data_IF_074015829334
#
_entry.id   IF_074015829334
#
_cell.length_a   1.000
_cell.length_b   1.000
_cell.length_c   1.000
_cell.angle_alpha   90.00
_cell.angle_beta   90.00
_cell.angle_gamma   90.00
#
_symmetry.space_group_name_H-M   'P 1'
#
loop_
_entity.id
_entity.type
_entity.pdbx_description
1 polymer ?
#
# COMPACT_ATOMS: atom_id res chain seq x y z
N UNK A 1 -1.81 1.11 20.66
CA UNK A 1 -0.61 2.58 19.69
C UNK A 1 -1.22 4.11 19.80
N UNK A 2 -0.53 4.24 19.62
CA UNK A 2 -1.00 6.05 19.11
C UNK A 2 0.36 6.89 18.13
N UNK A 3 -0.21 7.18 16.94
CA UNK A 3 0.65 7.82 15.77
C UNK A 3 0.23 8.85 15.85
N UNK A 4 1.46 10.03 16.00
CA UNK A 4 1.03 11.49 15.35
C UNK A 4 1.92 11.95 14.37
N UNK A 5 1.87 12.55 13.20
CA UNK A 5 2.63 13.33 12.02
C UNK A 5 1.90 14.71 12.11
N UNK A 6 2.53 15.36 12.13
CA UNK A 6 2.44 17.23 11.84
C UNK A 6 3.32 17.76 10.75
N UNK A 7 2.81 18.23 9.68
CA UNK A 7 3.49 19.07 8.40
C UNK A 7 2.51 20.19 8.35
N UNK A 8 3.48 20.90 7.42
CA UNK A 8 2.84 22.37 7.10
C UNK A 8 1.09 22.62 6.52
N UNK A 9 0.68 21.78 5.96
CA UNK A 9 -0.34 21.28 5.02
C UNK A 9 -1.30 19.77 5.42
N UNK A 10 -0.54 19.35 6.24
CA UNK A 10 -1.35 17.75 6.68
C UNK A 10 -0.61 17.54 7.83
N UNK A 11 -2.22 16.73 9.20
CA UNK A 11 -1.71 16.53 10.50
C UNK A 11 -2.47 15.44 10.50
N UNK A 12 -2.21 14.47 10.92
CA UNK A 12 -2.56 12.71 11.23
C UNK A 12 -2.37 12.29 13.20
N UNK A 13 -3.55 11.83 13.12
CA UNK A 13 -3.46 11.45 14.54
C UNK A 13 -4.09 9.86 14.64
N UNK A 14 -3.42 8.76 14.62
CA UNK A 14 -4.10 7.57 14.48
C UNK A 14 -3.69 6.73 15.64
N UNK A 15 -4.70 6.11 16.05
CA UNK A 15 -5.13 5.34 17.34
C UNK A 15 -5.47 3.70 16.52
N UNK A 16 -4.37 2.83 17.15
CA UNK A 16 -4.23 1.22 16.75
C UNK A 16 -4.46 0.50 18.19
N UNK A 17 -5.52 -0.56 18.10
CA UNK A 17 -5.21 -1.66 18.88
C UNK A 17 -5.19 -2.82 18.19
N UNK A 18 -4.39 -3.96 18.79
CA UNK A 18 -4.50 -5.17 18.16
C UNK A 18 -4.40 -6.77 19.14
N UNK A 19 -5.15 -7.34 18.65
CA UNK A 19 -5.03 -8.59 19.75
C UNK A 19 -4.38 -9.75 18.99
N UNK A 20 -3.53 -10.59 19.77
CA UNK A 20 -2.76 -11.97 18.94
C UNK A 20 -3.11 -13.31 20.27
N UNK A 21 -3.99 -14.44 19.77
CA UNK A 21 -3.95 -15.09 19.88
C UNK A 21 -3.25 -16.12 19.52
N UNK A 22 -2.20 -17.05 20.25
CA UNK A 22 -1.41 -18.54 19.42
C UNK A 22 -2.11 -19.80 19.92
N UNK A 23 -2.36 -20.65 19.22
CA UNK A 23 -3.17 -22.06 19.63
C UNK A 23 -2.33 -23.29 19.27
N UNK A 24 -2.47 -24.30 19.63
CA UNK A 24 -2.53 -25.81 19.22
C UNK A 24 -0.71 -25.35 19.51
N UNK A 25 -0.04 -25.40 19.98
CA UNK A 25 1.07 -25.86 20.82
C UNK A 25 1.74 -24.48 19.60
N UNK A 26 1.61 -23.46 19.73
CA UNK A 26 2.21 -22.48 18.46
C UNK A 26 1.97 -22.65 17.02
N UNK A 27 1.55 -23.45 16.71
CA UNK A 27 1.00 -23.81 14.97
C UNK A 27 0.28 -23.04 14.11
N UNK A 28 -0.70 -22.27 15.47
CA UNK A 28 -1.57 -21.44 15.13
C UNK A 28 -1.67 -19.68 15.76
N UNK A 29 -1.78 -18.72 15.17
CA UNK A 29 -1.85 -17.61 15.58
C UNK A 29 -2.99 -16.76 15.06
N UNK A 30 -3.45 -16.28 15.84
CA UNK A 30 -4.79 -15.24 15.49
C UNK A 30 -4.46 -14.19 15.52
N UNK A 31 -4.56 -13.08 14.86
CA UNK A 31 -3.95 -11.75 14.51
C UNK A 31 -5.81 -10.47 14.69
N UNK A 32 -6.55 -9.56 15.42
CA UNK A 32 -7.52 -9.02 15.65
C UNK A 32 -6.97 -7.95 15.76
N UNK A 33 -6.89 -6.75 14.39
CA UNK A 33 -6.55 -5.21 14.55
C UNK A 33 -7.44 -4.59 14.39
N UNK A 34 -7.42 -3.45 14.81
CA UNK A 34 -8.26 -2.10 14.58
C UNK A 34 -7.73 -0.80 14.82
N UNK A 35 -7.54 0.14 13.53
CA UNK A 35 -6.70 1.40 13.76
C UNK A 35 -8.04 2.59 12.96
N UNK A 36 -7.96 3.62 14.00
CA UNK A 36 -8.65 4.96 13.69
C UNK A 36 -7.84 6.21 13.29
N UNK A 37 -8.18 6.88 12.09
CA UNK A 37 -6.99 8.03 11.93
C UNK A 37 -7.66 9.03 11.98
N UNK A 38 -7.68 10.09 11.91
CA UNK A 38 -8.14 11.76 12.11
C UNK A 38 -7.36 12.86 11.45
N UNK A 39 -7.78 13.41 10.02
CA UNK A 39 -6.86 14.38 9.42
C UNK A 39 -7.17 14.97 9.07
N UNK A 40 -6.69 16.62 9.38
CA UNK A 40 -6.40 17.73 9.44
C UNK A 40 -5.96 18.15 7.83
N UNK A 41 -6.58 18.71 6.97
CA UNK A 41 -6.25 19.19 5.78
C UNK A 41 -5.80 20.43 5.70
N UNK A 42 -4.91 20.53 4.68
CA UNK A 42 -4.68 22.59 4.63
C UNK A 42 -3.96 22.55 3.30
N UNK A 43 -4.39 23.69 2.54
CA UNK A 43 -3.90 23.83 1.49
C UNK A 43 -2.93 25.46 1.85
N UNK A 44 -1.55 25.31 1.82
CA UNK A 44 -0.81 26.78 1.87
C UNK A 44 -0.56 27.72 0.75
N UNK A 45 -1.64 27.66 -0.24
CA UNK A 45 -1.67 28.67 -0.99
C UNK A 45 -3.40 29.42 -0.62
N UNK A 46 -3.98 29.08 0.37
CA UNK A 46 -5.35 29.34 0.33
C UNK A 46 -5.59 29.12 2.38
N UNK A 47 -5.24 30.37 2.67
CA UNK A 47 -5.31 30.37 4.34
C UNK A 47 -6.05 30.23 4.67
N UNK A 48 -7.58 29.85 4.10
CA UNK A 48 -8.63 29.67 5.17
C UNK A 48 -9.23 28.26 4.60
N UNK A 49 -8.79 27.82 3.51
CA UNK A 49 -8.88 26.40 3.49
C UNK A 49 -8.71 25.01 4.49
N UNK A 50 -9.60 24.91 5.28
CA UNK A 50 -9.21 23.36 6.27
C UNK A 50 -10.58 21.89 5.64
N UNK A 51 -9.61 21.11 5.42
CA UNK A 51 -10.98 19.84 5.13
C UNK A 51 -10.18 19.05 6.21
N UNK A 52 -10.89 17.90 6.74
CA UNK A 52 -11.20 16.54 7.56
C UNK A 52 -11.07 15.75 6.72
N UNK A 53 -10.52 14.35 6.58
CA UNK A 53 -10.63 12.75 6.74
C UNK A 53 -10.40 12.15 7.80
N UNK A 54 -11.08 11.20 7.80
CA UNK A 54 -11.20 9.76 9.11
C UNK A 54 -10.85 8.94 8.41
N UNK A 55 -10.29 7.62 8.53
CA UNK A 55 -9.99 6.72 8.30
C UNK A 55 -10.00 4.98 9.10
N UNK A 56 -10.32 4.49 8.82
CA UNK A 56 -10.65 3.57 10.03
C UNK A 56 -10.15 1.94 8.92
N UNK A 57 -9.44 1.17 9.80
CA UNK A 57 -8.77 0.07 9.70
C UNK A 57 -9.18 -1.38 10.44
N UNK A 58 -9.88 -1.86 9.65
CA UNK A 58 -10.17 -3.72 10.15
C UNK A 58 -8.96 -4.78 9.60
N UNK A 59 -8.25 -5.46 10.58
CA UNK A 59 -7.28 -6.55 10.36
C UNK A 59 -7.29 -7.69 10.64
N UNK A 60 -7.85 -8.80 9.95
CA UNK A 60 -8.01 -9.97 10.54
C UNK A 60 -6.20 -10.99 9.55
N UNK A 61 -5.47 -11.28 10.64
CA UNK A 61 -4.39 -12.11 10.47
C UNK A 61 -4.57 -13.65 10.84
N UNK A 62 -4.48 -15.08 10.09
CA UNK A 62 -4.25 -15.90 10.29
C UNK A 62 -2.97 -16.90 10.11
N UNK A 63 -1.70 -16.99 10.89
CA UNK A 63 -0.72 -17.78 9.87
C UNK A 63 -0.87 -19.10 11.17
N UNK A 64 -0.26 -20.32 10.21
CA UNK A 64 -0.45 -21.18 10.35
C UNK A 64 0.82 -22.37 9.68
N UNK A 65 1.34 -22.62 10.50
CA UNK A 65 2.43 -23.70 10.71
C UNK A 65 2.21 -24.78 10.16
N UNK A 66 2.20 -25.40 8.59
CA UNK A 66 1.88 -26.45 7.99
C UNK A 66 2.41 -27.53 8.04
N UNK A 67 4.05 -27.21 7.86
CA UNK A 67 4.75 -28.69 8.62
C UNK A 67 5.97 -27.54 9.01
N UNK A 68 7.22 -28.24 9.43
CA UNK A 68 8.53 -27.79 9.73
C UNK A 68 8.91 -27.04 8.53
N UNK A 69 8.76 -26.95 7.24
CA UNK A 69 9.41 -26.53 6.45
C UNK A 69 8.29 -25.80 5.40
N UNK A 70 7.26 -25.42 6.15
CA UNK A 70 6.10 -24.47 5.81
C UNK A 70 5.43 -23.51 6.79
N UNK A 71 5.26 -22.29 6.41
CA UNK A 71 4.80 -21.31 7.29
C UNK A 71 3.69 -20.64 6.10
N UNK A 72 1.84 -20.95 6.24
CA UNK A 72 1.16 -20.21 5.26
C UNK A 72 0.84 -18.62 6.60
N UNK A 73 0.80 -17.76 5.74
CA UNK A 73 -0.16 -16.31 6.64
C UNK A 73 -1.16 -16.17 5.50
N UNK A 74 -2.19 -15.90 5.96
CA UNK A 74 -3.51 -15.09 5.52
C UNK A 74 -3.79 -14.04 6.18
N UNK A 75 -4.18 -13.05 5.35
CA UNK A 75 -4.26 -11.68 5.90
C UNK A 75 -5.57 -10.69 4.77
N UNK A 76 -6.53 -10.36 5.97
CA UNK A 76 -7.50 -9.10 5.39
C UNK A 76 -7.64 -8.11 6.03
N UNK A 77 -7.94 -7.14 5.07
CA UNK A 77 -8.15 -5.74 5.71
C UNK A 77 -9.26 -5.03 4.94
N UNK A 78 -9.77 -4.44 5.29
CA UNK A 78 -11.21 -3.59 5.17
C UNK A 78 -10.93 -2.27 5.46
N UNK A 79 -10.95 -1.12 4.80
CA UNK A 79 -10.30 0.17 4.81
C UNK A 79 -11.62 0.63 4.97
N UNK A 80 -11.96 1.81 5.42
CA UNK A 80 -13.31 2.88 5.43
C UNK A 80 -12.61 4.41 5.25
N UNK A 81 -12.75 4.93 4.42
CA UNK A 81 -11.94 6.50 4.37
C UNK A 81 -12.99 7.16 4.17
N UNK A 82 -13.49 8.64 4.77
CA UNK A 82 -14.53 8.89 4.82
C UNK A 82 -14.07 10.65 4.69
N UNK A 83 -14.42 11.40 3.91
CA UNK A 83 -13.76 13.25 4.24
C UNK A 83 -13.65 13.90 2.94
N UNK A 84 -12.68 14.54 3.25
CA UNK A 84 -11.72 15.22 1.98
C UNK A 84 -10.15 13.90 1.13
N UNK A 85 -11.15 13.84 0.38
CA UNK A 85 -9.71 12.02 0.20
C UNK A 85 -8.84 12.68 -1.14
N UNK A 86 -9.04 13.75 -1.73
CA UNK A 86 -8.40 14.20 -2.86
C UNK A 86 -7.25 15.57 -2.68
N UNK A 87 -5.86 15.80 -3.24
CA UNK A 87 -5.20 16.47 -2.87
C UNK A 87 -5.05 18.32 -3.62
N UNK A 88 -5.52 19.11 -2.69
CA UNK A 88 -6.29 20.13 -2.50
C UNK A 88 -5.42 20.98 -4.09
N UNK A 89 -4.03 20.37 -4.17
CA UNK A 89 -3.09 20.83 -5.09
C UNK A 89 -3.57 20.91 -6.74
N UNK A 90 -4.43 19.84 -7.27
CA UNK A 90 -4.36 19.13 -8.22
C UNK A 90 -5.69 19.63 -9.11
N UNK A 91 -5.58 19.87 -10.42
CA UNK A 91 -6.61 20.20 -11.36
C UNK A 91 -6.58 18.70 -12.38
N UNK A 92 -7.86 18.80 -13.16
CA UNK A 92 -7.84 18.19 -14.06
C UNK A 92 -7.66 18.55 -15.63
N UNK A 93 -7.19 18.23 -16.43
CA UNK A 93 -6.78 18.56 -17.76
C UNK A 93 -8.06 18.59 -18.39
N UNK A 94 -8.25 19.73 -19.21
CA UNK A 94 -9.66 19.76 -20.07
C UNK A 94 -9.10 20.50 -21.14
N UNK A 95 -9.42 19.61 -22.38
CA UNK A 95 -9.89 20.36 -24.31
C UNK A 95 -10.48 22.14 -23.82
N UNK A 96 -9.68 22.82 -24.64
CA UNK A 96 -10.22 23.89 -24.80
C UNK A 96 -11.06 24.46 -25.53
N UNK A 97 -11.04 23.24 -26.80
CA UNK A 97 -12.27 23.11 -28.00
C UNK A 97 -12.35 21.46 -28.15
N UNK A 98 -13.27 21.11 -27.68
CA UNK A 98 -13.35 19.54 -27.61
C UNK A 98 -13.69 19.09 -29.16
N UNK A 99 -13.87 20.20 -30.31
CA UNK A 99 -14.16 20.02 -31.71
C UNK A 99 -12.76 20.14 -32.03
N UNK A 100 -11.36 20.65 -31.78
CA UNK A 100 -10.38 20.84 -32.34
C UNK A 100 -8.93 20.54 -30.78
N UNK A 101 -9.12 18.93 -31.03
CA UNK A 101 -7.94 18.81 -30.10
C UNK A 101 -6.32 19.51 -30.07
N UNK A 102 -6.28 20.24 -31.16
CA UNK A 102 -4.82 20.77 -31.24
C UNK A 102 -5.23 22.30 -30.55
N UNK A 103 -6.10 22.85 -29.97
CA UNK A 103 -6.36 23.97 -29.31
C UNK A 103 -5.74 24.22 -27.97
N UNK A 104 -5.50 23.00 -27.42
CA UNK A 104 -5.04 22.83 -26.37
C UNK A 104 -5.69 22.93 -25.27
N UNK A 105 -5.12 23.15 -24.14
CA UNK A 105 -5.52 22.55 -22.48
C UNK A 105 -6.09 23.14 -21.74
N UNK A 106 -6.88 23.11 -20.69
CA UNK A 106 -6.93 24.12 -19.38
C UNK A 106 -6.74 23.25 -18.19
N UNK A 107 -6.09 24.11 -17.25
CA UNK A 107 -6.20 23.40 -15.87
C UNK A 107 -7.06 24.17 -14.79
N UNK A 108 -8.10 24.77 -15.15
CA UNK A 108 -8.34 25.24 -14.23
C UNK A 108 -9.62 24.85 -13.23
N UNK A 109 -9.59 23.40 -13.24
CA UNK A 109 -11.06 22.88 -12.78
C UNK A 109 -9.96 21.92 -11.99
N UNK A 110 -10.73 22.14 -10.52
CA UNK A 110 -9.95 20.85 -9.25
C UNK A 110 -10.14 19.61 -9.89
N UNK A 111 -9.23 18.52 -9.13
CA UNK A 111 -10.04 17.32 -9.09
C UNK A 111 -11.26 17.27 -8.11
N UNK A 112 -11.66 16.01 -8.56
CA UNK A 112 -13.05 16.11 -6.98
C UNK A 112 -13.45 14.71 -7.26
N UNK A 113 -13.11 13.95 -5.84
CA UNK A 113 -13.36 12.82 -5.79
C UNK A 113 -14.58 12.40 -4.71
N UNK A 114 -15.16 11.04 -5.07
CA UNK A 114 -16.00 11.22 -3.74
C UNK A 114 -15.63 11.05 -2.52
N UNK A 115 -16.24 11.39 -1.24
CA UNK A 115 -16.03 11.53 -0.09
C UNK A 115 -16.31 10.08 0.96
N UNK A 116 -16.27 9.43 0.16
CA UNK A 116 -16.44 8.04 0.96
C UNK A 116 -15.29 7.03 -0.10
N UNK A 117 -14.34 6.45 0.28
CA UNK A 117 -14.11 4.97 -0.24
C UNK A 117 -13.64 3.80 0.65
N UNK A 118 -14.59 2.48 0.48
CA UNK A 118 -14.26 1.52 1.20
C UNK A 118 -13.44 -0.09 0.02
N UNK A 119 -12.61 -0.12 0.81
CA UNK A 119 -11.59 -1.01 0.13
C UNK A 119 -11.31 -1.92 1.09
N UNK A 120 -11.42 -3.02 0.16
CA UNK A 120 -11.02 -4.62 0.95
C UNK A 120 -9.50 -5.22 0.17
N UNK A 121 -8.79 -5.43 1.26
CA UNK A 121 -7.63 -6.50 0.24
C UNK A 121 -7.66 -8.14 0.99
N UNK A 122 -7.22 -9.09 0.61
CA UNK A 122 -6.59 -10.08 0.71
C UNK A 122 -5.38 -11.00 0.21
N UNK A 123 -4.60 -11.21 0.51
CA UNK A 123 -3.48 -11.51 0.85
C UNK A 123 -3.01 -13.39 1.54
N UNK A 124 -2.58 -13.79 0.63
CA UNK A 124 -1.90 -14.86 1.20
C UNK A 124 -0.05 -15.36 1.07
N UNK A 125 0.95 -15.35 1.93
CA UNK A 125 1.92 -15.55 2.40
C UNK A 125 2.16 -17.12 2.52
N UNK A 126 3.30 -17.67 1.32
CA UNK A 126 3.34 -19.01 1.63
C UNK A 126 5.15 -19.01 1.75
N UNK A 127 5.87 -19.24 3.53
CA UNK A 127 7.13 -18.78 3.58
C UNK A 127 7.46 -20.97 2.99
N UNK A 128 8.73 -21.61 2.39
CA UNK A 128 8.77 -22.70 2.45
C UNK A 128 10.06 -22.83 2.61
N UNK A 129 10.55 -23.28 3.44
CA UNK A 129 11.85 -23.79 3.97
C UNK A 129 12.35 -24.87 3.27
N UNK A 130 13.78 -24.51 2.39
CA UNK A 130 14.79 -25.37 1.43
C UNK A 130 15.78 -26.36 2.16
N UNK A 131 15.73 -27.98 1.51
CA UNK A 131 16.61 -28.89 2.23
C UNK A 131 17.79 -28.09 2.54
N UNK A 132 18.59 -27.10 1.74
CA UNK A 132 19.83 -26.85 1.55
C UNK A 132 20.05 -25.52 2.19
N UNK A 133 19.15 -24.94 2.93
CA UNK A 133 19.22 -23.81 4.21
C UNK A 133 18.79 -22.86 3.35
N UNK A 134 18.09 -22.93 2.02
CA UNK A 134 17.32 -21.32 1.74
C UNK A 134 16.46 -21.52 1.53
N UNK A 135 15.28 -20.45 1.24
CA UNK A 135 14.09 -20.09 1.67
C UNK A 135 13.30 -19.45 0.21
N UNK A 136 11.90 -19.81 -0.11
CA UNK A 136 11.56 -19.47 -0.92
C UNK A 136 10.22 -18.68 -0.31
N UNK A 137 9.95 -17.48 -0.60
CA UNK A 137 8.60 -16.34 0.17
C UNK A 137 7.76 -16.62 -1.53
N UNK A 138 6.69 -16.53 -1.03
CA UNK A 138 5.82 -16.43 -2.11
C UNK A 138 4.12 -15.24 -1.42
N UNK A 139 4.07 -14.34 -2.20
CA UNK A 139 2.93 -13.64 -1.80
C UNK A 139 1.62 -13.26 -3.03
N UNK A 140 0.90 -13.40 -2.61
CA UNK A 140 -0.42 -12.70 -3.77
C UNK A 140 -1.10 -12.14 -2.49
N UNK A 141 -1.40 -10.52 -3.04
CA UNK A 141 -2.58 -9.50 -2.70
C UNK A 141 -3.18 -9.60 -3.66
N UNK A 142 -4.94 -9.52 -3.70
CA UNK A 142 -5.77 -8.87 -4.43
C UNK A 142 -6.21 -7.63 -3.34
N UNK A 143 -6.30 -6.77 -4.44
CA UNK A 143 -7.38 -5.61 -3.73
C UNK A 143 -8.41 -5.32 -4.86
N UNK A 144 -9.19 -4.55 -4.04
CA UNK A 144 -10.66 -4.08 -4.66
C UNK A 144 -11.37 -3.08 -3.64
N UNK A 145 -11.98 -1.57 -4.14
CA UNK A 145 -12.73 -0.67 -3.52
C UNK A 145 -13.92 -0.35 -4.15
N UNK A 146 -14.70 0.49 -3.83
CA UNK A 146 -15.93 1.15 -4.57
C UNK A 146 -15.90 2.25 -5.45
N UNK A 147 -14.31 2.47 -5.78
CA UNK A 147 -13.82 3.32 -6.80
C UNK A 147 -13.49 2.82 -8.07
N UNK A 148 -14.02 1.04 -7.86
CA UNK A 148 -13.81 0.35 -9.53
C UNK A 148 -12.34 -0.04 -9.46
N UNK A 149 -11.12 0.03 -8.54
CA UNK A 149 -9.73 -0.11 -8.66
C UNK A 149 -9.94 -1.79 -8.49
N UNK A 150 -9.46 -2.67 -9.06
CA UNK A 150 -9.01 -3.98 -8.91
C UNK A 150 -7.87 -3.94 -8.75
N UNK A 151 -6.61 -4.41 -8.31
CA UNK A 151 -5.33 -4.81 -8.05
C UNK A 151 -4.29 -5.71 -7.42
N UNK A 152 -3.88 -6.70 -8.83
CA UNK A 152 -3.38 -7.57 -8.20
C UNK A 152 -1.30 -7.74 -7.67
N UNK A 153 -1.37 -8.31 -6.66
CA UNK A 153 0.45 -8.18 -6.64
C UNK A 153 0.50 -9.49 -6.50
N UNK A 154 1.60 -10.56 -7.27
CA UNK A 154 2.31 -11.25 -6.93
C UNK A 154 3.65 -10.80 -6.49
N UNK A 155 4.59 -11.37 -5.56
CA UNK A 155 6.07 -11.37 -5.13
C UNK A 155 5.98 -12.60 -4.94
N UNK A 156 7.33 -12.97 -5.67
CA UNK A 156 8.28 -13.97 -5.34
C UNK A 156 9.58 -13.43 -4.68
N UNK A 157 10.45 -14.17 -3.44
CA UNK A 157 11.54 -14.04 -2.86
C UNK A 157 12.21 -15.23 -2.77
N UNK A 158 13.70 -15.17 -2.80
CA UNK A 158 14.68 -16.33 -2.75
C UNK A 158 15.40 -15.61 -1.81
N UNK A 159 15.79 -16.74 -0.87
CA UNK A 159 16.61 -16.22 0.26
C UNK A 159 17.73 -17.53 0.49
N UNK A 160 19.26 -17.30 0.25
CA UNK A 160 20.34 -18.12 0.66
C UNK A 160 21.08 -18.11 1.12
N UNK A 161 21.49 -18.34 2.29
CA UNK A 161 22.81 -18.15 3.13
C UNK A 161 23.58 -19.23 2.28
N UNK A 162 24.77 -18.42 1.74
CA UNK A 162 26.27 -18.95 1.35
C UNK A 162 27.21 -18.81 2.50
N UNK A 163 27.35 -20.23 2.49
CA UNK A 163 28.33 -20.73 4.36
C UNK A 163 28.15 -19.38 5.33
N UNK A 164 29.17 -19.49 6.28
CA UNK A 164 28.35 -18.92 7.89
C UNK A 164 28.00 -17.48 7.44
N UNK A 165 28.87 -16.82 6.48
CA UNK A 165 28.75 -15.28 6.31
C UNK A 165 27.84 -14.42 5.30
N UNK A 166 27.42 -14.80 4.20
CA UNK A 166 27.07 -14.31 3.19
C UNK A 166 25.64 -14.69 3.07
N UNK A 167 24.28 -13.95 2.84
CA UNK A 167 23.56 -14.00 2.64
C UNK A 167 23.15 -13.29 0.94
N UNK A 168 22.34 -14.08 0.51
CA UNK A 168 22.13 -13.33 -1.13
C UNK A 168 20.52 -13.56 -1.02
N UNK A 169 19.55 -12.55 -1.29
CA UNK A 169 18.13 -12.07 -1.92
C UNK A 169 18.23 -11.70 -2.92
N UNK A 170 16.87 -12.68 -3.39
CA UNK A 170 16.69 -12.02 -4.73
C UNK A 170 14.77 -12.29 -4.83
N UNK A 171 14.75 -10.87 -5.33
CA UNK A 171 12.71 -10.67 -5.15
C UNK A 171 12.09 -10.27 -6.60
N UNK A 172 11.33 -10.71 -7.00
CA UNK A 172 10.82 -10.23 -8.10
C UNK A 172 9.25 -10.02 -7.59
N UNK A 173 8.78 -9.08 -8.21
CA UNK A 173 7.43 -9.30 -7.60
C UNK A 173 6.69 -7.64 -9.34
N UNK A 174 5.29 -8.67 -9.60
CA UNK A 174 4.67 -8.12 -10.27
C UNK A 174 3.11 -7.28 -9.91
N UNK A 175 3.28 -6.07 -10.51
CA UNK A 175 1.72 -5.43 -9.67
C UNK A 175 0.93 -4.77 -11.07
N UNK A 176 -0.23 -4.77 -10.65
CA UNK A 176 -1.32 -4.64 -12.02
C UNK A 176 -2.68 -4.11 -11.45
N UNK A 177 -3.14 -2.57 -11.70
CA UNK A 177 -4.56 -2.35 -11.43
C UNK A 177 -5.13 -1.57 -12.46
N UNK A 178 -6.67 -1.85 -11.95
CA UNK A 178 -7.62 -1.05 -13.36
C UNK A 178 -7.17 0.35 -12.57
N UNK A 179 -8.05 0.92 -13.92
CA UNK A 179 -8.23 2.56 -13.11
C UNK A 179 -9.25 2.37 -12.16
N UNK A 180 -9.62 4.14 -11.47
CA UNK A 180 -10.47 4.05 -10.99
C UNK A 180 -11.80 4.93 -12.22
N UNK A 181 -13.29 4.80 -11.68
CA UNK A 181 -14.69 4.94 -12.73
C UNK A 181 -14.54 6.54 -12.94
N UNK A 182 -13.81 7.48 -12.89
CA UNK A 182 -13.93 8.92 -12.62
C UNK A 182 -12.69 9.28 -13.14
N UNK A 183 -11.22 8.35 -13.21
CA UNK A 183 -10.22 8.51 -13.79
C UNK A 183 -10.14 8.82 -15.18
N UNK A 184 -9.38 9.97 -15.72
CA UNK A 184 -9.28 10.19 -16.86
C UNK A 184 -7.65 11.20 -17.63
N UNK A 185 -7.04 10.68 -18.02
CA UNK A 185 -6.04 11.84 -18.64
C UNK A 185 -6.14 12.94 -18.88
N UNK A 186 -7.40 13.41 -19.70
CA UNK A 186 -8.30 14.45 -20.38
C UNK A 186 -9.75 14.68 -20.54
N UNK A 187 -10.34 15.53 -19.90
CA UNK A 187 -11.65 15.09 -19.80
C UNK A 187 -11.91 16.17 -21.48
N UNK A 188 -13.00 15.92 -22.03
CA UNK A 188 -13.63 16.77 -22.93
C UNK A 188 -14.01 18.45 -22.44
N UNK A 189 -14.94 18.26 -21.26
CA UNK A 189 -15.74 19.11 -20.83
C UNK A 189 -15.49 19.06 -19.30
N UNK A 190 -15.36 21.01 -18.70
CA UNK A 190 -15.48 21.38 -17.05
C UNK A 190 -16.86 20.45 -16.80
N UNK A 191 -16.65 19.99 -15.80
CA UNK A 191 -17.54 18.97 -14.60
C UNK A 191 -18.79 18.20 -15.37
N UNK A 192 -17.66 17.38 -16.62
CA UNK A 192 -18.60 15.85 -17.45
C UNK A 192 -18.87 15.18 -16.87
N UNK A 193 -18.44 15.04 -15.67
CA UNK A 193 -19.27 13.75 -14.47
C UNK A 193 -18.74 14.61 -13.03
N UNK A 194 -19.53 14.06 -12.25
CA UNK A 194 -19.80 14.61 -10.84
C UNK A 194 -18.44 14.44 -10.09
N UNK A 195 -17.07 13.01 -10.51
CA UNK A 195 -16.37 13.32 -9.96
C UNK A 195 -15.33 12.85 -11.13
N UNK A 196 -14.33 14.05 -10.90
CA UNK A 196 -13.11 13.99 -12.04
C UNK A 196 -11.85 13.70 -11.29
N UNK A 197 -10.69 12.73 -11.98
CA UNK A 197 -9.32 12.99 -11.57
C UNK A 197 -8.67 12.29 -12.05
N UNK A 198 -6.75 13.06 -12.55
CA UNK A 198 -6.16 12.55 -13.26
C UNK A 198 -4.83 12.08 -12.74
N UNK A 199 -4.97 11.78 -11.11
CA UNK A 199 -4.19 11.19 -10.47
C UNK A 199 -3.53 10.11 -10.94
N UNK A 200 -2.49 10.23 -11.19
CA UNK A 200 -1.78 8.68 -11.95
C UNK A 200 -1.78 7.82 -11.23
N UNK A 201 -2.11 7.82 -9.67
CA UNK A 201 -2.56 6.66 -8.68
C UNK A 201 -3.78 5.99 -9.32
N UNK A 202 -4.69 6.47 -9.90
CA UNK A 202 -6.07 6.12 -9.82
C UNK A 202 -6.08 5.64 -11.23
N UNK A 203 -5.04 6.12 -12.28
CA UNK A 203 -4.59 5.52 -13.29
C UNK A 203 -4.83 3.41 -13.85
N UNK A 204 -5.11 3.10 -14.41
CA UNK A 204 -4.75 1.64 -15.15
C UNK A 204 -3.04 1.90 -15.19
N UNK A 205 -2.22 0.66 -14.29
CA UNK A 205 -1.22 0.43 -14.95
C UNK A 205 -0.30 -0.88 -14.39
N UNK A 206 0.96 -1.38 -14.84
CA UNK A 206 1.32 -2.27 -14.39
C UNK A 206 3.10 -2.24 -14.36
N UNK A 207 3.74 -2.93 -12.95
CA UNK A 207 4.90 -2.84 -12.47
C UNK A 207 5.48 -4.17 -12.59
N UNK A 208 6.99 -4.40 -13.06
CA UNK A 208 7.56 -5.32 -12.72
C UNK A 208 8.83 -4.73 -12.09
N UNK A 209 9.27 -5.55 -10.76
CA UNK A 209 10.53 -4.89 -9.64
C UNK A 209 11.07 -6.58 -9.56
N UNK A 210 12.62 -5.86 -10.04
CA UNK A 210 13.81 -6.94 -9.76
C UNK A 210 14.54 -6.43 -8.40
N UNK A 211 14.91 -7.33 -7.43
CA UNK A 211 15.97 -7.02 -6.16
C UNK A 211 16.84 -7.72 -6.26
N UNK A 212 17.84 -7.34 -5.59
CA UNK A 212 18.82 -8.34 -5.57
C UNK A 212 19.23 -7.49 -4.65
N UNK A 213 19.79 -8.23 -3.47
CA UNK A 213 20.49 -8.33 -1.94
C UNK A 213 21.56 -8.99 -1.53
N UNK A 214 22.81 -8.39 -1.31
CA UNK A 214 23.92 -9.53 -0.59
C UNK A 214 23.91 -8.51 0.80
N UNK A 215 24.53 -9.59 1.73
CA UNK A 215 24.29 -9.17 2.83
C UNK A 215 25.75 -10.06 3.44
N UNK A 216 26.57 -9.41 4.49
CA UNK A 216 27.66 -10.10 5.45
C UNK A 216 28.09 -9.62 6.38
N UNK A 217 27.88 -11.04 7.14
CA UNK A 217 28.37 -10.95 8.59
C UNK A 217 29.45 -10.62 9.27
N UNK A 218 30.03 -9.71 9.72
CA UNK A 218 30.75 -9.09 10.30
C UNK A 218 31.57 -9.74 11.55
N UNK A 219 30.19 -10.08 11.97
CA UNK A 219 30.58 -10.35 13.82
C UNK A 219 30.85 -11.73 13.55
N UNK A 220 31.39 -12.72 12.47
CA UNK A 220 31.80 -14.14 12.70
C UNK A 220 33.32 -14.24 11.92
N UNK A 221 34.21 -12.44 11.69
CA UNK A 221 35.34 -12.53 11.41
C UNK A 221 36.26 -12.33 12.89
N UNK A 222 35.81 -12.46 14.03
CA UNK A 222 36.81 -11.97 15.08
C UNK A 222 37.68 -10.62 14.80
N UNK A 223 36.91 -9.84 14.91
CA UNK A 223 37.35 -8.21 14.49
C UNK A 223 37.24 -8.00 16.03
N UNK A 224 38.12 -7.90 16.61
CA UNK A 224 38.42 -7.40 18.11
C UNK A 224 38.07 -6.32 18.80
N UNK A 225 36.98 -5.61 18.12
CA UNK A 225 36.65 -4.29 18.41
C UNK A 225 34.93 -4.06 18.58
N UNK A 226 34.19 -5.42 18.20
CA UNK A 226 32.98 -5.18 18.21
C UNK A 226 32.38 -6.15 19.75
N UNK A 227 32.47 -5.22 20.71
CA UNK A 227 32.10 -5.75 22.15
C UNK A 227 30.51 -6.45 21.80
N UNK A 228 30.59 -7.89 22.57
CA UNK A 228 29.77 -8.62 22.45
C UNK A 228 28.77 -8.47 23.86
N UNK A 229 27.66 -7.27 23.58
CA UNK A 229 27.15 -7.04 24.67
C UNK A 229 25.90 -7.65 24.29
#
# INVERSE_FOLDING_TARGET
GYTNSDESDYKADTYNVSLSQTMFGALTTVTLGYSRGFDDIFDNTQSDFKETADHQNYHISLSQVLTKKMLLSLNYDAVTDEGYLQNPYRNVLVLNDPADPDAGFNFNTPENYPNTRTSNALSANLLYYLPYRASVRTNYRYYTDDWDIDAHTVEVGYTHPLRDKWMLELRYRYYTQSDADFYSDVFQYPNQQNFMARDKELSEFSDHTLGFGVSYSLLNDNWGYIDRA
#
